data_IF_715219465391
#
_entry.id   IF_715219465391
#
_cell.length_a   1.000
_cell.length_b   1.000
_cell.length_c   1.000
_cell.angle_alpha   90.00
_cell.angle_beta   90.00
_cell.angle_gamma   90.00
#
_symmetry.space_group_name_H-M   'P 1'
#
loop_
_entity.id
_entity.type
_entity.pdbx_description
1 polymer ?
#
# COMPACT_ATOMS: atom_id res chain seq x y z
N UNK A 1 13.89 3.00 -22.37
CA UNK A 1 13.02 3.24 -21.10
C UNK A 1 11.87 3.31 -21.10
N UNK A 2 11.19 2.35 -22.23
CA UNK A 2 9.60 2.43 -22.17
C UNK A 2 9.29 1.62 -21.39
N UNK A 3 7.78 2.27 -20.48
CA UNK A 3 6.51 1.12 -19.81
C UNK A 3 6.75 0.89 -18.78
N UNK A 4 7.25 1.77 -17.54
CA UNK A 4 7.14 1.35 -16.06
C UNK A 4 5.64 2.02 -15.45
N UNK A 5 4.50 1.61 -15.48
CA UNK A 5 3.65 2.26 -15.19
C UNK A 5 2.77 2.05 -13.98
N UNK A 6 3.79 1.26 -13.29
CA UNK A 6 3.07 1.29 -11.48
C UNK A 6 4.25 1.34 -10.61
N UNK A 7 5.46 1.99 -11.29
CA UNK A 7 6.84 2.13 -10.09
C UNK A 7 7.24 3.77 -10.77
N UNK A 8 7.28 4.72 -10.13
CA UNK A 8 7.92 6.32 -10.41
C UNK A 8 9.38 6.06 -9.93
N UNK A 9 10.74 6.79 -11.14
CA UNK A 9 11.81 6.31 -10.75
C UNK A 9 12.25 7.71 -10.20
N UNK A 10 12.75 7.89 -8.93
CA UNK A 10 13.43 9.09 -8.41
C UNK A 10 14.66 8.96 -7.83
N UNK A 11 15.80 9.17 -9.06
CA UNK A 11 16.94 9.11 -8.89
C UNK A 11 17.36 7.43 -9.18
N UNK A 12 18.33 7.08 -8.06
CA UNK A 12 18.44 5.97 -8.25
C UNK A 12 17.25 4.71 -7.61
N UNK A 13 16.34 5.29 -6.91
CA UNK A 13 14.94 4.73 -6.05
C UNK A 13 13.77 4.55 -7.26
N UNK A 14 12.96 3.74 -7.11
CA UNK A 14 11.72 2.89 -7.76
C UNK A 14 10.75 3.25 -6.70
N UNK A 15 10.06 3.83 -7.03
CA UNK A 15 8.87 3.80 -5.55
C UNK A 15 7.34 3.39 -6.09
N UNK A 16 7.38 2.72 -5.56
CA UNK A 16 6.13 1.74 -5.60
C UNK A 16 4.90 2.60 -5.69
N UNK A 17 3.78 2.91 -6.87
CA UNK A 17 2.69 3.15 -6.34
C UNK A 17 1.65 2.70 -5.70
N UNK A 18 0.47 3.13 -5.14
CA UNK A 18 -0.20 2.94 -3.71
C UNK A 18 -1.07 3.39 -4.50
N UNK A 19 -2.47 1.96 -4.53
CA UNK A 19 -3.90 2.34 -5.14
C UNK A 19 -4.84 2.45 -3.88
N UNK A 20 -5.96 2.89 -4.66
CA UNK A 20 -7.32 3.10 -3.78
C UNK A 20 -8.08 1.75 -3.96
N UNK A 21 -8.00 0.81 -2.10
CA UNK A 21 -8.68 -0.25 -2.38
C UNK A 21 -10.37 -0.28 -1.46
N UNK A 22 -10.92 -1.19 -1.32
CA UNK A 22 -12.26 -0.91 -1.16
C UNK A 22 -12.32 -0.56 0.23
N UNK A 23 -11.21 -0.64 1.35
CA UNK A 23 -11.34 0.06 2.64
C UNK A 23 -11.44 1.78 2.28
N UNK A 24 -10.72 2.28 1.13
CA UNK A 24 -11.00 3.40 1.49
C UNK A 24 -12.43 4.39 0.54
N UNK A 25 -13.19 3.19 -0.02
CA UNK A 25 -14.12 3.62 -0.51
C UNK A 25 -15.45 3.35 0.87
N UNK A 26 -15.36 2.38 1.60
CA UNK A 26 -16.01 1.85 2.97
C UNK A 26 -15.76 3.41 4.01
N UNK A 27 -14.59 3.90 3.95
CA UNK A 27 -14.64 5.18 5.31
C UNK A 27 -14.95 6.13 4.20
N UNK A 28 -15.10 6.25 3.16
CA UNK A 28 -16.09 7.35 2.71
C UNK A 28 -17.63 7.36 2.77
N UNK A 29 -18.04 6.38 2.31
CA UNK A 29 -19.06 5.58 2.73
C UNK A 29 -19.86 6.18 4.25
N UNK A 30 -18.84 5.44 5.06
CA UNK A 30 -18.80 6.18 6.26
C UNK A 30 -19.06 7.86 6.68
N UNK A 31 -18.15 8.62 6.37
CA UNK A 31 -18.84 9.94 5.88
C UNK A 31 -19.79 10.56 5.75
N UNK A 32 -20.40 9.72 4.29
CA UNK A 32 -21.83 10.20 3.91
C UNK A 32 -22.69 9.63 4.91
N UNK A 33 -22.73 8.55 5.67
CA UNK A 33 -23.88 8.54 6.45
C UNK A 33 -23.55 9.12 7.53
N UNK A 34 -22.41 9.92 7.88
CA UNK A 34 -22.54 10.91 9.17
C UNK A 34 -23.10 11.75 8.71
N UNK A 35 -23.31 12.31 7.39
CA UNK A 35 -23.16 13.78 7.06
C UNK A 35 -25.32 13.38 6.65
N UNK A 36 -25.65 12.45 6.59
CA UNK A 36 -26.97 12.22 6.36
C UNK A 36 -27.47 11.85 7.96
N UNK A 37 -26.99 11.39 8.92
CA UNK A 37 -27.49 11.44 10.44
C UNK A 37 -27.74 13.19 10.23
N UNK A 38 -26.72 13.62 10.37
CA UNK A 38 -26.69 15.18 10.85
C UNK A 38 -27.78 16.04 10.29
N UNK A 39 -28.19 15.61 9.12
CA UNK A 39 -29.35 16.57 7.98
C UNK A 39 -30.40 15.80 8.63
N UNK A 40 -30.97 14.55 8.67
CA UNK A 40 -32.08 13.56 8.33
C UNK A 40 -32.39 13.46 9.87
N UNK A 41 -32.00 13.21 11.25
CA UNK A 41 -32.26 13.35 12.20
C UNK A 41 -32.59 14.44 13.55
N UNK A 42 -32.88 14.11 14.37
CA UNK A 42 -32.80 14.94 15.44
C UNK A 42 -31.87 14.76 16.43
N UNK A 43 -30.56 13.90 16.41
CA UNK A 43 -29.38 13.16 17.00
C UNK A 43 -28.23 14.19 16.58
N UNK A 44 -28.32 15.13 16.30
CA UNK A 44 -27.49 16.17 16.18
C UNK A 44 -25.84 15.95 16.81
N UNK A 45 -25.89 15.94 17.90
CA UNK A 45 -24.33 15.29 18.70
C UNK A 45 -24.15 14.17 18.30
N UNK A 46 -24.75 12.89 18.46
CA UNK A 46 -24.29 11.99 17.40
C UNK A 46 -24.00 12.06 16.24
N UNK A 47 -24.76 12.54 15.38
CA UNK A 47 -24.01 13.08 14.34
C UNK A 47 -22.89 13.34 14.10
N UNK A 48 -22.44 14.59 14.73
CA UNK A 48 -21.34 15.22 14.82
C UNK A 48 -20.32 14.44 15.16
N UNK A 49 -20.44 13.89 16.30
CA UNK A 49 -19.46 12.45 16.90
C UNK A 49 -19.35 11.81 16.19
N UNK A 50 -19.99 11.06 15.39
CA UNK A 50 -19.70 9.93 14.03
C UNK A 50 -18.92 10.41 13.35
N UNK A 51 -19.77 11.53 12.43
CA UNK A 51 -18.44 12.47 11.62
C UNK A 51 -17.29 12.67 11.67
N UNK A 52 -17.09 13.29 13.04
CA UNK A 52 -15.74 13.52 13.36
C UNK A 52 -14.82 12.41 12.93
N UNK A 53 -15.29 11.25 14.03
CA UNK A 53 -14.39 9.59 14.22
C UNK A 53 -14.63 9.43 12.75
N UNK A 54 -15.00 9.08 11.80
CA UNK A 54 -15.59 9.00 10.20
C UNK A 54 -14.33 9.46 9.68
N UNK A 55 -14.44 11.18 9.74
CA UNK A 55 -13.11 11.66 8.92
C UNK A 55 -11.71 11.92 9.38
N UNK A 56 -11.50 11.31 10.73
CA UNK A 56 -10.26 10.90 11.04
C UNK A 56 -9.59 9.37 11.01
N UNK A 57 -10.66 8.72 10.86
CA UNK A 57 -10.00 7.41 10.40
C UNK A 57 -10.52 7.14 8.80
N UNK A 58 -10.85 8.16 8.25
CA UNK A 58 -10.67 8.72 6.84
C UNK A 58 -9.27 8.99 6.48
N UNK A 59 -8.60 10.30 7.16
CA UNK A 59 -7.58 10.88 6.63
C UNK A 59 -6.57 9.52 6.91
N UNK A 60 -6.58 8.89 8.41
CA UNK A 60 -5.62 7.68 8.16
C UNK A 60 -5.41 6.78 7.67
N UNK A 61 -6.54 6.11 6.97
CA UNK A 61 -6.38 5.10 5.83
C UNK A 61 -5.92 5.89 4.59
N UNK A 62 -6.15 7.03 4.12
CA UNK A 62 -5.72 7.85 3.04
C UNK A 62 -4.53 8.38 3.30
N UNK A 63 -3.42 7.71 4.38
CA UNK A 63 -2.19 7.93 4.32
C UNK A 63 -1.21 6.44 4.05
N UNK A 64 -1.14 6.40 3.28
CA UNK A 64 0.01 4.96 2.95
C UNK A 64 1.30 5.08 3.10
N UNK A 65 1.72 4.05 3.27
CA UNK A 65 3.58 4.26 3.32
C UNK A 65 4.29 4.40 2.14
N UNK A 66 5.32 5.00 2.02
CA UNK A 66 6.28 5.05 0.61
C UNK A 66 7.13 4.17 0.79
N UNK A 67 6.89 2.97 -0.37
CA UNK A 67 7.81 2.02 -0.38
C UNK A 67 8.79 2.37 -1.92
N UNK A 68 10.12 2.25 -1.35
CA UNK A 68 11.30 2.37 -2.54
C UNK A 68 11.97 1.04 -2.70
N UNK A 69 12.42 0.84 -3.89
CA UNK A 69 13.79 -0.25 -3.96
C UNK A 69 14.56 0.55 -4.39
N UNK A 70 15.80 0.45 -4.29
CA UNK A 70 17.14 0.67 -4.95
C UNK A 70 17.77 -0.34 -4.80
N UNK A 71 18.09 -1.11 -6.33
CA UNK A 71 18.31 -2.29 -6.77
C UNK A 71 19.88 -1.84 -6.64
N UNK A 72 20.65 -0.91 -6.70
CA UNK A 72 22.21 -0.28 -6.94
C UNK A 72 22.57 -0.52 -5.34
N UNK A 73 22.07 0.16 -4.76
CA UNK A 73 22.64 -0.36 -3.29
C UNK A 73 21.79 -1.52 -2.16
N UNK A 74 20.83 -2.25 -3.18
CA UNK A 74 20.37 -3.40 -2.65
C UNK A 74 19.53 -3.21 -1.43
N UNK A 75 18.52 -2.21 -1.36
CA UNK A 75 17.58 -1.36 -0.11
C UNK A 75 16.30 -1.80 -0.49
N UNK A 76 15.29 -2.00 0.43
CA UNK A 76 13.96 -1.98 0.26
C UNK A 76 13.81 -0.68 1.77
N UNK A 77 13.41 -0.01 1.12
CA UNK A 77 12.68 1.09 2.14
C UNK A 77 10.94 1.46 2.25
N UNK A 78 10.59 0.99 3.38
CA UNK A 78 9.13 1.71 4.07
C UNK A 78 9.08 2.49 4.55
N UNK A 79 8.64 3.84 4.42
CA UNK A 79 8.60 5.06 4.70
C UNK A 79 6.95 5.29 5.00
N UNK A 80 6.68 5.45 6.29
CA UNK A 80 5.32 5.45 6.81
C UNK A 80 5.41 7.22 7.37
N UNK A 81 4.82 7.91 5.99
CA UNK A 81 4.33 9.12 6.54
C UNK A 81 3.21 9.82 6.78
N UNK A 82 3.13 9.09 7.96
CA UNK A 82 1.34 9.18 8.66
C UNK A 82 1.71 9.57 10.32
N UNK A 83 1.01 9.70 10.84
CA UNK A 83 1.07 10.56 12.21
C UNK A 83 2.68 9.89 12.93
N UNK A 84 2.65 8.61 12.76
CA UNK A 84 4.68 8.37 13.07
C UNK A 84 5.45 7.64 12.15
N UNK A 85 5.94 8.95 11.80
CA UNK A 85 7.00 8.62 10.92
C UNK A 85 8.05 7.70 10.81
N UNK A 86 7.99 6.93 10.78
CA UNK A 86 9.12 5.49 10.97
C UNK A 86 9.55 5.00 9.37
N UNK A 87 10.66 5.19 9.44
CA UNK A 87 11.37 4.32 8.68
C UNK A 87 11.99 3.21 8.66
N UNK A 88 11.81 2.13 7.85
CA UNK A 88 11.99 0.51 7.63
C UNK A 88 13.06 0.44 6.69
N UNK A 89 14.36 -0.35 6.49
CA UNK A 89 15.27 -0.87 5.67
C UNK A 89 14.97 -2.17 5.65
N UNK A 90 15.04 -2.55 4.66
CA UNK A 90 15.74 -4.21 4.85
C UNK A 90 16.50 -4.26 3.20
N UNK A 91 17.29 -5.15 3.78
CA UNK A 91 18.32 -5.70 2.84
C UNK A 91 18.12 -6.72 1.42
N UNK A 92 17.82 -6.09 0.62
CA UNK A 92 17.42 -6.96 -0.88
C UNK A 92 18.28 -8.41 -0.74
N UNK A 93 19.20 -8.54 -0.39
CA UNK A 93 19.97 -10.28 -0.10
C UNK A 93 19.35 -11.03 0.41
N UNK A 94 18.01 -10.63 1.50
CA UNK A 94 17.51 -11.74 2.35
C UNK A 94 16.49 -12.00 2.03
N UNK A 95 16.24 -10.82 0.63
CA UNK A 95 14.33 -11.01 -0.50
C UNK A 95 14.24 -11.93 -0.92
N UNK A 96 13.66 -12.93 -0.01
CA UNK A 96 12.84 -14.31 -1.11
C UNK A 96 11.99 -14.34 -2.14
N UNK A 97 11.00 -13.68 -2.02
CA UNK A 97 9.94 -13.26 -3.21
C UNK A 97 8.96 -12.04 -2.78
N UNK A 98 7.78 -11.97 -3.84
CA UNK A 98 6.40 -11.50 -3.70
C UNK A 98 5.68 -12.41 -3.60
N UNK A 99 4.76 -12.79 -1.98
CA UNK A 99 3.45 -13.08 -1.81
C UNK A 99 2.49 -11.84 -1.84
N UNK A 100 1.74 -12.40 -2.93
CA UNK A 100 0.04 -11.97 -2.73
C UNK A 100 -0.88 -12.22 -2.54
N UNK A 101 -1.32 -11.92 -1.46
CA UNK A 101 -2.49 -12.30 -0.61
C UNK A 101 -3.85 -11.34 -0.70
N UNK A 102 -4.80 -12.24 -1.31
CA UNK A 102 -5.90 -11.53 -1.54
C UNK A 102 -6.96 -11.65 0.27
N UNK A 103 -7.27 -10.59 1.05
CA UNK A 103 -8.36 -10.43 1.68
C UNK A 103 -9.98 -10.37 1.36
N UNK A 104 -10.11 -11.25 1.84
CA UNK A 104 -12.15 -11.33 1.50
C UNK A 104 -12.58 -11.25 2.93
N UNK A 105 -13.90 -10.67 2.91
CA UNK A 105 -14.95 -11.28 3.75
C UNK A 105 -15.71 -11.95 3.41
N UNK A 106 -16.20 -13.18 3.81
CA UNK A 106 -16.71 -14.27 3.01
C UNK A 106 -15.99 -14.08 1.09
N UNK A 107 -17.03 -13.80 0.29
CA UNK A 107 -16.87 -14.21 -0.98
C UNK A 107 -16.53 -12.60 -1.66
N UNK A 108 -16.57 -11.71 -1.06
CA UNK A 108 -16.23 -10.06 -1.31
C UNK A 108 -14.62 -9.96 -1.46
N UNK A 109 -13.83 -9.74 -2.00
CA UNK A 109 -12.63 -9.28 -2.12
C UNK A 109 -12.62 -7.49 -1.60
N UNK A 110 -11.87 -7.78 -0.06
CA UNK A 110 -11.90 -6.52 0.11
C UNK A 110 -10.37 -5.52 -0.47
N UNK A 111 -9.87 -6.57 -0.59
CA UNK A 111 -8.06 -6.14 -1.46
C UNK A 111 -6.89 -6.72 -1.59
N UNK A 112 -6.44 -6.56 -2.48
CA UNK A 112 -5.29 -7.75 -2.80
C UNK A 112 -3.97 -6.68 -2.12
N UNK A 113 -3.34 -7.29 -1.54
CA UNK A 113 -2.19 -6.61 -0.68
C UNK A 113 -0.82 -7.59 -1.47
N UNK A 114 0.43 -6.72 -2.01
CA UNK A 114 1.58 -7.18 -2.14
C UNK A 114 2.13 -6.92 -0.66
N UNK A 115 2.98 -8.42 -0.70
CA UNK A 115 3.99 -8.37 0.36
C UNK A 115 5.21 -8.49 -0.15
N UNK A 116 6.01 -8.15 0.74
CA UNK A 116 7.77 -8.52 0.24
C UNK A 116 8.21 -9.59 1.03
N UNK A 117 8.77 -10.69 0.98
CA UNK A 117 9.24 -11.96 2.39
C UNK A 117 10.59 -11.82 1.94
N UNK A 118 11.08 -12.41 3.08
CA UNK A 118 12.61 -11.73 3.36
C UNK A 118 12.61 -13.27 4.54
N UNK A 119 13.32 -13.80 4.40
CA UNK A 119 14.29 -14.86 5.13
C UNK A 119 14.40 -14.89 6.44
N UNK A 120 14.76 -13.60 7.70
CA UNK A 120 14.92 -13.35 8.95
C UNK A 120 13.93 -11.89 9.41
N UNK A 121 12.26 -12.00 8.64
CA UNK A 121 11.45 -11.76 8.62
C UNK A 121 9.88 -12.33 9.15
N UNK A 122 9.55 -12.55 10.59
CA UNK A 122 8.23 -13.39 10.13
C UNK A 122 6.94 -12.95 9.25
N UNK A 123 6.21 -13.85 8.74
CA UNK A 123 4.94 -13.68 8.07
C UNK A 123 4.42 -12.45 8.63
N UNK A 124 4.28 -12.33 9.74
CA UNK A 124 3.13 -11.08 10.22
C UNK A 124 4.01 -9.86 10.24
N UNK A 125 5.59 -9.73 9.54
CA UNK A 125 6.45 -8.06 9.80
C UNK A 125 6.58 -8.22 8.46
N UNK A 126 6.09 -8.59 7.55
CA UNK A 126 6.29 -8.48 6.42
C UNK A 126 5.78 -7.41 5.89
N UNK A 127 7.01 -6.10 4.91
CA UNK A 127 6.12 -5.07 4.69
C UNK A 127 5.18 -5.54 3.57
N UNK A 128 4.55 -4.58 3.26
CA UNK A 128 3.82 -4.32 2.69
C UNK A 128 4.08 -3.42 1.56
N UNK A 129 4.18 -3.65 0.09
CA UNK A 129 4.76 -3.13 -1.07
C UNK A 129 3.73 -2.13 -1.86
N UNK A 130 2.21 -2.46 -1.81
CA UNK A 130 1.41 -2.02 -2.65
C UNK A 130 0.39 -3.03 -2.05
N UNK A 131 -1.03 -1.97 -2.81
CA UNK A 131 -2.30 -2.56 -2.57
C UNK A 131 -3.21 -2.50 -3.52
N UNK A 132 -4.20 -3.22 -4.04
CA UNK A 132 -5.35 -2.40 -4.86
C UNK A 132 -6.59 -3.82 -4.65
N UNK A 133 -7.59 -3.29 -5.20
CA UNK A 133 -8.51 -4.25 -5.74
C UNK A 133 -8.86 -5.08 -6.41
N UNK A 134 -7.54 -5.14 -7.55
CA UNK A 134 -7.18 -6.34 -8.35
C UNK A 134 -6.07 -6.94 -8.35
N UNK A 135 -6.09 -8.16 -8.06
CA UNK A 135 -4.85 -9.36 -8.82
C UNK A 135 -3.90 -8.89 -9.40
N UNK A 136 -4.35 -8.15 -10.60
CA UNK A 136 -3.74 -8.36 -12.35
C UNK A 136 -3.20 -6.91 -12.18
N UNK A 137 -3.38 -5.63 -10.79
CA UNK A 137 -2.59 -4.77 -10.89
C UNK A 137 -1.49 -5.13 -9.71
N UNK A 138 -1.35 -5.88 -9.01
CA UNK A 138 -0.58 -6.43 -7.87
C UNK A 138 0.86 -7.33 -9.40
N UNK A 139 0.23 -8.01 -9.53
CA UNK A 139 1.21 -8.91 -10.53
C UNK A 139 1.59 -7.92 -12.01
N UNK A 140 0.88 -7.10 -12.51
CA UNK A 140 2.44 -6.30 -13.27
C UNK A 140 2.97 -5.44 -12.44
N UNK A 141 2.75 -5.20 -10.80
CA UNK A 141 4.23 -4.38 -10.35
C UNK A 141 5.06 -5.42 -9.84
N UNK A 142 4.57 -6.96 -9.74
CA UNK A 142 5.59 -7.88 -9.54
C UNK A 142 6.44 -8.20 -10.67
N UNK A 143 5.45 -8.07 -11.97
CA UNK A 143 6.37 -8.51 -13.06
C UNK A 143 7.48 -6.99 -13.78
N UNK A 144 7.17 -5.68 -13.10
CA UNK A 144 7.91 -4.81 -13.45
C UNK A 144 9.09 -4.26 -12.64
N UNK A 145 8.96 -4.57 -11.04
CA UNK A 145 9.53 -5.24 -10.22
C UNK A 145 10.66 -6.10 -10.73
N UNK A 146 10.59 -7.42 -11.51
CA UNK A 146 11.26 -8.69 -11.54
C UNK A 146 11.76 -8.04 -12.57
N UNK A 147 11.61 -7.73 -13.89
CA UNK A 147 12.24 -7.17 -14.76
C UNK A 147 13.36 -5.52 -14.70
N UNK A 148 13.31 -4.93 -13.61
CA UNK A 148 14.02 -4.55 -13.52
C UNK A 148 15.31 -5.07 -12.35
N UNK A 149 15.04 -5.93 -11.68
CA UNK A 149 15.76 -6.67 -10.71
C UNK A 149 16.63 -7.63 -12.26
N UNK A 150 16.06 -7.95 -13.08
CA UNK A 150 16.91 -8.82 -14.03
C UNK A 150 18.13 -7.78 -14.52
N UNK A 151 17.42 -6.60 -14.71
CA UNK A 151 18.48 -5.92 -15.72
C UNK A 151 19.41 -5.25 -14.77
N UNK A 152 18.82 -4.79 -13.70
CA UNK A 152 20.09 -4.47 -12.85
C UNK A 152 21.15 -5.42 -12.16
N UNK A 153 20.97 -7.02 -12.71
CA UNK A 153 22.16 -7.72 -12.82
C UNK A 153 22.79 -7.44 -13.69
N UNK A 154 22.13 -7.76 -14.90
CA UNK A 154 22.97 -7.58 -16.17
C UNK A 154 24.00 -6.37 -16.43
N UNK A 155 23.81 -5.22 -15.61
CA UNK A 155 24.54 -4.12 -15.92
C UNK A 155 25.58 -4.48 -14.71
N UNK A 156 25.29 -4.71 -14.25
CA UNK A 156 27.26 -5.36 -13.34
C UNK A 156 28.21 -6.23 -13.98
N UNK A 157 27.79 -6.55 -15.04
CA UNK A 157 29.07 -7.60 -15.88
C UNK A 157 29.60 -6.64 -17.09
#
# INVERSE_FOLDING_TARGET
MEGVKHLEREGTDYIVKQYVSLQHCIMMIWVLISIIVIISTSYLKTGIIMFVFSLLLTIVAFMPPRVSFNFISKNLTVANRGLNRRKFTYDLNDFEGFELQTIRIAIIPLGCFLYADFKNVSHFKRPVISQSFSKKKMQEIINELEDLKKHSKNTKH
#
